data_IF_018098890283
#
_entry.id   IF_018098890283
#
_cell.length_a   1.000
_cell.length_b   1.000
_cell.length_c   1.000
_cell.angle_alpha   90.00
_cell.angle_beta   90.00
_cell.angle_gamma   90.00
#
_symmetry.space_group_name_H-M   'P 1'
#
loop_
_entity.id
_entity.type
_entity.pdbx_description
1 polymer ?
#
# COMPACT_ATOMS: atom_id res chain seq x y z
N UNK A 1 19.11 3.19 -20.94
CA UNK A 1 18.06 3.09 -21.98
C UNK A 1 19.13 2.08 -23.13
N UNK A 2 18.52 0.72 -22.84
CA UNK A 2 19.28 -0.26 -23.44
C UNK A 2 18.03 -0.86 -24.24
N UNK A 3 18.11 -1.41 -25.35
CA UNK A 3 17.11 -2.16 -26.47
C UNK A 3 16.92 -3.82 -26.44
N UNK A 4 16.14 -4.68 -25.97
CA UNK A 4 15.72 -5.57 -25.99
C UNK A 4 15.51 -6.22 -27.37
N UNK A 5 16.58 -7.19 -27.84
CA UNK A 5 16.08 -8.26 -28.96
C UNK A 5 15.18 -9.15 -28.53
N UNK A 6 15.10 -9.74 -30.01
CA UNK A 6 14.06 -10.66 -29.77
C UNK A 6 14.71 -11.78 -29.65
N UNK A 7 14.43 -13.33 -28.88
CA UNK A 7 15.20 -15.11 -29.02
C UNK A 7 13.88 -15.53 -29.77
N UNK A 8 14.11 -16.35 -30.46
CA UNK A 8 13.51 -17.56 -31.53
C UNK A 8 14.52 -18.37 -32.15
N UNK A 9 15.00 -19.33 -31.65
CA UNK A 9 15.87 -20.29 -32.35
C UNK A 9 16.03 -21.77 -31.45
N UNK A 10 15.50 -22.39 -32.14
CA UNK A 10 15.74 -23.77 -31.64
C UNK A 10 14.83 -24.64 -32.72
N UNK A 11 15.27 -25.13 -34.35
CA UNK A 11 16.18 -26.12 -33.60
C UNK A 11 15.79 -27.55 -33.11
N UNK A 12 14.59 -28.61 -34.11
CA UNK A 12 14.82 -29.98 -33.60
C UNK A 12 15.01 -30.46 -35.41
N UNK A 13 16.83 -31.03 -35.11
CA UNK A 13 16.98 -32.11 -36.09
C UNK A 13 15.86 -33.22 -35.48
N UNK A 14 15.42 -34.62 -36.53
CA UNK A 14 16.53 -35.72 -36.42
C UNK A 14 16.33 -36.11 -37.77
N UNK A 15 17.05 -36.89 -38.57
CA UNK A 15 17.35 -37.92 -39.35
C UNK A 15 17.80 -39.02 -39.10
N UNK A 16 17.21 -40.26 -40.04
CA UNK A 16 17.88 -41.74 -39.97
C UNK A 16 17.12 -42.80 -39.62
N UNK A 17 16.63 -43.51 -40.34
CA UNK A 17 16.56 -44.77 -40.31
C UNK A 17 16.67 -45.77 -41.60
N UNK A 18 17.53 -46.02 -42.15
CA UNK A 18 17.90 -46.82 -43.56
C UNK A 18 18.76 -48.08 -43.09
N UNK A 19 18.18 -48.97 -43.41
CA UNK A 19 18.62 -50.79 -42.80
C UNK A 19 18.76 -51.28 -44.68
N UNK A 20 19.93 -51.00 -45.14
CA UNK A 20 20.45 -52.68 -46.03
C UNK A 20 20.52 -53.67 -45.52
N UNK A 21 20.60 -54.76 -46.71
CA UNK A 21 20.48 -56.22 -46.34
C UNK A 21 20.27 -57.15 -47.59
N UNK A 22 21.28 -57.15 -48.41
CA UNK A 22 21.38 -58.33 -49.44
C UNK A 22 20.67 -59.26 -49.65
N UNK A 23 20.74 -59.66 -51.07
CA UNK A 23 21.30 -60.24 -52.05
C UNK A 23 21.06 -61.82 -51.87
N UNK A 24 20.59 -62.20 -53.24
CA UNK A 24 20.23 -63.50 -53.63
C UNK A 24 19.40 -63.94 -54.77
N UNK A 25 20.39 -63.75 -55.51
CA UNK A 25 20.40 -64.35 -57.43
C UNK A 25 19.57 -65.79 -57.78
N UNK A 26 18.42 -65.68 -58.36
CA UNK A 26 17.98 -66.53 -58.93
C UNK A 26 16.52 -66.76 -60.47
N UNK A 27 17.08 -67.21 -61.29
CA UNK A 27 16.88 -67.58 -61.91
C UNK A 27 15.31 -67.29 -63.05
N UNK A 28 15.28 -66.40 -64.07
CA UNK A 28 14.26 -66.68 -65.31
C UNK A 28 13.11 -66.87 -65.16
N UNK A 29 12.01 -66.84 -65.53
CA UNK A 29 10.81 -67.12 -66.39
C UNK A 29 10.39 -65.86 -67.10
N UNK A 30 9.90 -66.18 -68.30
CA UNK A 30 9.50 -65.62 -69.16
C UNK A 30 7.87 -65.16 -68.68
N UNK A 31 7.53 -63.54 -69.07
CA UNK A 31 6.38 -62.85 -69.55
C UNK A 31 5.44 -63.95 -69.48
N UNK A 32 4.10 -63.93 -68.83
CA UNK A 32 3.09 -63.70 -69.72
C UNK A 32 2.52 -62.36 -70.06
N UNK A 33 2.16 -62.31 -71.32
CA UNK A 33 1.40 -61.20 -71.95
C UNK A 33 0.18 -60.65 -71.11
N UNK A 34 -0.23 -59.40 -71.56
CA UNK A 34 -1.07 -57.82 -70.71
C UNK A 34 -2.37 -59.44 -70.34
N UNK A 35 -2.86 -59.67 -69.26
CA UNK A 35 -4.10 -60.67 -69.39
C UNK A 35 -4.46 -59.04 -69.40
N UNK A 36 -5.83 -58.91 -70.11
CA UNK A 36 -6.74 -57.99 -70.06
C UNK A 36 -7.66 -58.05 -69.01
N UNK A 37 -7.67 -56.73 -68.13
CA UNK A 37 -8.55 -56.83 -67.10
C UNK A 37 -9.78 -57.01 -67.55
N UNK A 38 -10.31 -57.92 -67.26
CA UNK A 38 -11.83 -58.33 -67.37
C UNK A 38 -12.44 -56.95 -67.37
N UNK A 39 -13.40 -56.71 -68.30
CA UNK A 39 -14.23 -55.20 -68.47
C UNK A 39 -15.08 -55.09 -66.48
N UNK A 40 -15.46 -55.66 -66.21
CA UNK A 40 -15.96 -55.68 -64.43
C UNK A 40 -14.93 -55.46 -63.82
N UNK A 41 -14.02 -56.10 -63.50
CA UNK A 41 -12.97 -55.58 -62.68
C UNK A 41 -12.11 -53.23 -63.17
N UNK A 42 -12.84 -53.16 -64.00
CA UNK A 42 -12.37 -51.94 -64.61
C UNK A 42 -13.60 -51.27 -64.13
N UNK A 43 -14.17 -51.43 -64.25
CA UNK A 43 -15.49 -50.93 -63.03
C UNK A 43 -15.32 -50.96 -62.31
N UNK A 44 -15.65 -51.80 -61.16
CA UNK A 44 -14.92 -51.65 -59.99
C UNK A 44 -14.42 -50.68 -59.33
N UNK A 45 -13.10 -50.86 -60.11
CA UNK A 45 -11.92 -49.85 -59.76
C UNK A 45 -12.44 -48.74 -60.20
N UNK A 46 -13.29 -48.35 -61.13
CA UNK A 46 -13.89 -46.96 -61.32
C UNK A 46 -14.80 -46.38 -60.09
N UNK A 47 -15.64 -47.23 -59.90
CA UNK A 47 -16.59 -47.05 -58.91
C UNK A 47 -16.07 -46.82 -57.22
N UNK A 48 -14.86 -47.87 -57.08
CA UNK A 48 -14.23 -47.29 -56.08
C UNK A 48 -13.45 -45.94 -55.67
N UNK A 49 -12.80 -45.60 -57.08
CA UNK A 49 -12.29 -44.21 -57.33
C UNK A 49 -13.00 -43.47 -57.14
N UNK A 50 -14.23 -43.14 -57.69
CA UNK A 50 -15.29 -42.35 -57.49
C UNK A 50 -15.92 -42.44 -56.09
N UNK A 51 -15.87 -43.24 -55.91
CA UNK A 51 -16.63 -42.97 -54.13
C UNK A 51 -15.73 -42.62 -53.24
N UNK A 52 -14.00 -43.26 -53.64
CA UNK A 52 -12.83 -42.46 -52.45
C UNK A 52 -13.28 -40.60 -52.94
N UNK A 53 -12.93 -40.42 -53.99
CA UNK A 53 -13.23 -38.84 -54.74
C UNK A 53 -14.12 -37.96 -53.89
N UNK A 54 -15.24 -38.94 -53.86
CA UNK A 54 -16.69 -38.11 -53.17
C UNK A 54 -16.29 -37.78 -51.62
N UNK A 55 -15.64 -39.13 -50.90
CA UNK A 55 -15.08 -38.64 -49.40
C UNK A 55 -14.13 -37.92 -49.56
N UNK A 56 -13.31 -37.65 -50.34
CA UNK A 56 -12.58 -36.61 -50.40
C UNK A 56 -13.02 -35.27 -50.09
N UNK A 57 -13.62 -35.27 -51.32
CA UNK A 57 -14.77 -33.66 -51.20
C UNK A 57 -15.33 -33.49 -50.20
N UNK A 58 -15.94 -34.20 -49.14
CA UNK A 58 -16.55 -34.36 -47.62
C UNK A 58 -15.44 -33.77 -46.81
N UNK A 59 -14.26 -34.69 -46.96
CA UNK A 59 -13.23 -34.14 -46.02
C UNK A 59 -13.15 -32.64 -46.09
N UNK A 60 -12.46 -32.18 -47.51
CA UNK A 60 -11.99 -31.14 -47.37
C UNK A 60 -13.23 -29.95 -47.44
N UNK A 61 -14.47 -30.11 -47.21
CA UNK A 61 -15.27 -29.53 -46.79
C UNK A 61 -15.43 -29.24 -45.51
N UNK A 62 -15.47 -30.42 -44.61
CA UNK A 62 -14.84 -30.35 -43.30
C UNK A 62 -13.70 -29.75 -42.72
N UNK A 63 -12.79 -29.83 -43.35
CA UNK A 63 -11.24 -29.12 -43.03
C UNK A 63 -11.67 -27.91 -43.61
N UNK A 64 -12.58 -27.34 -44.50
CA UNK A 64 -12.52 -25.84 -44.86
C UNK A 64 -13.56 -25.50 -43.78
N UNK A 65 -14.62 -26.19 -43.15
CA UNK A 65 -15.29 -25.08 -42.16
C UNK A 65 -14.57 -25.44 -41.12
N UNK A 66 -13.91 -26.25 -40.70
CA UNK A 66 -13.48 -26.43 -39.46
C UNK A 66 -12.14 -25.29 -39.22
N UNK A 67 -11.39 -24.93 -40.88
CA UNK A 67 -10.73 -23.62 -40.34
C UNK A 67 -11.05 -22.52 -40.47
N UNK A 68 -12.39 -22.19 -40.80
CA UNK A 68 -13.18 -21.02 -40.84
C UNK A 68 -13.30 -20.81 -39.58
N UNK A 69 -14.09 -21.92 -38.52
CA UNK A 69 -14.04 -22.05 -37.04
C UNK A 69 -13.24 -21.57 -36.76
N UNK A 70 -11.68 -22.06 -36.23
CA UNK A 70 -10.63 -21.69 -35.87
C UNK A 70 -10.26 -19.79 -36.32
N UNK A 71 -10.39 -19.95 -37.52
CA UNK A 71 -10.22 -18.36 -37.92
C UNK A 71 -10.97 -17.24 -37.34
N UNK A 72 -12.34 -17.83 -36.85
CA UNK A 72 -13.51 -16.94 -36.23
C UNK A 72 -12.94 -16.98 -34.55
N UNK A 73 -12.68 -18.16 -34.07
CA UNK A 73 -11.96 -17.88 -32.71
C UNK A 73 -11.04 -17.24 -32.24
N UNK A 74 -9.84 -17.53 -33.12
CA UNK A 74 -8.82 -16.79 -33.33
C UNK A 74 -8.90 -14.92 -33.10
N UNK A 75 -9.53 -14.47 -33.73
CA UNK A 75 -9.74 -13.15 -33.76
C UNK A 75 -10.71 -13.11 -32.89
N UNK A 76 -11.95 -14.04 -31.78
CA UNK A 76 -12.40 -13.39 -30.87
C UNK A 76 -11.13 -13.45 -29.82
N UNK A 77 -10.46 -14.13 -29.56
CA UNK A 77 -9.47 -14.19 -28.63
C UNK A 77 -8.45 -12.79 -28.76
N UNK A 78 -8.18 -12.31 -30.15
CA UNK A 78 -7.38 -11.49 -30.36
C UNK A 78 -7.86 -10.26 -29.78
N UNK A 79 -9.55 -9.92 -30.27
CA UNK A 79 -10.12 -9.27 -29.83
C UNK A 79 -10.11 -9.02 -27.79
N UNK A 80 -10.50 -9.86 -27.41
CA UNK A 80 -10.53 -10.19 -25.88
C UNK A 80 -9.20 -9.68 -25.40
N UNK A 81 -8.16 -10.34 -26.10
CA UNK A 81 -6.54 -10.20 -25.52
C UNK A 81 -5.91 -8.57 -25.93
N UNK A 82 -6.54 -8.26 -26.60
CA UNK A 82 -6.93 -6.29 -26.63
C UNK A 82 -7.47 -5.53 -25.77
N UNK A 83 -8.52 -6.19 -25.75
CA UNK A 83 -9.27 -5.77 -24.58
C UNK A 83 -8.88 -5.42 -23.35
N UNK A 84 -8.31 -6.79 -22.46
CA UNK A 84 -7.64 -7.11 -21.81
C UNK A 84 -6.71 -5.89 -21.39
N UNK A 85 -5.69 -6.25 -22.91
CA UNK A 85 -4.24 -5.36 -22.12
C UNK A 85 -4.73 -3.75 -22.46
N UNK A 86 -5.73 -3.34 -22.96
CA UNK A 86 -6.30 -1.49 -22.64
C UNK A 86 -7.02 -1.34 -20.73
N UNK A 87 -7.40 -2.45 -21.03
CA UNK A 87 -7.96 -2.79 -19.39
C UNK A 87 -6.94 -2.44 -18.60
N UNK A 88 -5.88 -3.32 -18.93
CA UNK A 88 -4.51 -3.52 -17.87
C UNK A 88 -4.04 -2.35 -18.02
N UNK A 89 -3.66 -1.27 -18.84
CA UNK A 89 -3.02 -0.08 -19.30
C UNK A 89 -3.89 0.82 -18.40
N UNK A 90 -5.26 0.42 -18.54
CA UNK A 90 -5.82 2.04 -17.71
C UNK A 90 -5.58 1.67 -16.13
N UNK A 91 -5.74 0.49 -15.75
CA UNK A 91 -5.95 0.33 -14.14
C UNK A 91 -4.32 0.67 -13.49
N UNK A 92 -2.96 0.53 -15.05
CA UNK A 92 -1.64 0.87 -14.63
C UNK A 92 -1.56 2.64 -14.63
N UNK A 93 -2.72 3.00 -15.08
CA UNK A 93 -2.80 4.64 -15.31
C UNK A 93 -3.62 4.94 -14.20
N UNK A 94 -4.07 5.03 -13.91
CA UNK A 94 -4.75 4.88 -12.59
C UNK A 94 -4.17 4.75 -11.28
N UNK A 95 -3.67 3.28 -11.14
CA UNK A 95 -2.53 2.94 -10.03
C UNK A 95 -1.52 4.36 -9.99
N UNK A 96 -0.73 4.05 -11.23
CA UNK A 96 0.70 5.69 -10.91
C UNK A 96 -0.11 6.73 -10.50
N UNK A 97 -1.27 7.34 -11.09
CA UNK A 97 -2.03 8.61 -10.85
C UNK A 97 -1.89 8.64 -9.35
N UNK A 98 -2.42 7.52 -8.70
CA UNK A 98 -3.35 7.42 -7.27
C UNK A 98 -1.84 7.14 -6.39
N UNK A 99 -1.10 6.51 -6.65
CA UNK A 99 0.32 6.72 -6.30
C UNK A 99 1.03 7.91 -5.93
N UNK A 100 0.93 8.71 -7.01
CA UNK A 100 1.37 10.17 -7.25
C UNK A 100 0.48 10.97 -6.21
N UNK A 101 -0.53 10.63 -6.20
CA UNK A 101 -1.24 11.83 -5.16
C UNK A 101 -1.17 11.54 -4.01
N UNK A 102 -0.67 10.10 -3.45
CA UNK A 102 -0.64 9.07 -2.06
C UNK A 102 0.73 9.74 -1.61
N UNK A 103 1.30 10.15 -2.59
CA UNK A 103 3.06 10.68 -2.43
C UNK A 103 2.94 12.31 -2.08
N UNK A 104 2.54 12.97 -2.80
CA UNK A 104 1.90 14.16 -2.68
C UNK A 104 1.39 15.05 -1.28
N UNK A 105 -0.10 13.79 -0.93
CA UNK A 105 -0.18 13.97 0.07
C UNK A 105 0.14 13.50 1.42
N UNK A 106 0.86 12.53 1.31
CA UNK A 106 1.85 12.33 2.45
C UNK A 106 2.86 13.24 3.10
N UNK A 107 3.85 13.50 1.89
CA UNK A 107 5.08 14.67 1.81
C UNK A 107 4.11 16.04 2.66
N UNK A 108 2.92 16.09 2.18
CA UNK A 108 2.14 17.69 2.61
C UNK A 108 1.54 17.43 4.27
N UNK A 109 1.09 16.47 4.67
CA UNK A 109 0.94 15.86 6.11
C UNK A 109 1.59 15.67 6.63
N UNK A 110 3.20 15.07 6.34
CA UNK A 110 4.10 15.03 7.19
C UNK A 110 4.99 16.55 8.02
N UNK A 111 5.00 17.51 6.78
CA UNK A 111 5.45 18.77 6.83
C UNK A 111 4.40 19.13 7.81
N UNK A 112 2.76 19.26 7.89
CA UNK A 112 1.55 19.87 8.33
C UNK A 112 2.09 19.09 10.13
N UNK A 113 2.61 18.59 10.49
CA UNK A 113 2.76 17.44 11.43
C UNK A 113 3.79 18.31 12.03
N UNK A 114 4.85 18.03 11.20
CA UNK A 114 5.73 18.51 11.58
C UNK A 114 5.63 20.39 11.72
N UNK A 115 5.48 21.02 11.57
CA UNK A 115 4.81 22.32 11.56
C UNK A 115 4.27 23.00 12.51
N UNK A 116 3.42 21.80 13.06
CA UNK A 116 2.21 21.87 14.25
C UNK A 116 3.10 21.35 15.28
N UNK A 117 3.80 20.47 15.27
CA UNK A 117 4.50 19.93 16.57
C UNK A 117 5.56 21.07 16.77
N UNK A 118 6.01 21.42 15.78
CA UNK A 118 7.62 22.95 16.11
C UNK A 118 6.83 23.74 16.63
N UNK A 119 5.29 24.34 16.04
CA UNK A 119 4.77 25.55 17.05
C UNK A 119 4.28 25.45 18.36
N UNK A 120 3.80 24.31 18.13
CA UNK A 120 3.56 23.78 20.31
C UNK A 120 4.50 23.72 21.18
N UNK A 121 5.66 23.36 20.56
CA UNK A 121 6.97 23.19 21.18
C UNK A 121 7.63 24.56 21.43
N UNK A 122 7.84 25.54 20.08
CA UNK A 122 8.19 26.81 20.45
C UNK A 122 7.52 27.62 21.11
N UNK A 123 6.28 27.48 20.77
CA UNK A 123 5.09 28.62 21.32
C UNK A 123 4.89 27.99 22.90
N UNK A 124 5.14 26.78 23.55
CA UNK A 124 4.96 26.59 25.01
C UNK A 124 5.78 27.64 26.01
N UNK A 125 6.67 28.22 25.94
CA UNK A 125 6.85 28.98 26.75
C UNK A 125 6.01 30.43 26.68
N UNK A 126 5.33 30.41 25.84
CA UNK A 126 4.41 31.79 25.91
C UNK A 126 3.01 30.98 26.05
N UNK A 127 3.09 30.21 26.36
CA UNK A 127 1.42 29.54 26.86
C UNK A 127 1.50 29.80 28.68
N UNK A 128 2.39 29.05 28.98
CA UNK A 128 2.91 28.00 30.11
C UNK A 128 2.92 28.85 31.49
N UNK A 129 2.20 30.11 31.40
CA UNK A 129 1.76 30.87 32.88
C UNK A 129 0.52 30.77 33.19
N UNK A 130 0.63 29.97 34.95
CA UNK A 130 1.26 30.09 35.18
C UNK A 130 2.36 28.92 35.56
N UNK A 131 2.77 28.34 36.29
CA UNK A 131 3.82 27.92 36.69
C UNK A 131 3.09 26.21 36.51
N UNK A 132 1.83 25.96 36.59
CA UNK A 132 0.95 24.72 36.99
C UNK A 132 0.82 24.62 35.62
N UNK A 133 0.48 25.29 34.48
CA UNK A 133 0.30 25.78 32.86
C UNK A 133 1.00 24.91 32.60
N UNK A 134 2.52 25.25 32.58
CA UNK A 134 3.87 25.06 32.35
C UNK A 134 4.05 23.25 31.83
N UNK A 135 3.46 22.74 33.45
CA UNK A 135 3.48 21.30 33.59
C UNK A 135 2.42 20.55 32.68
N UNK A 136 1.08 21.12 32.63
CA UNK A 136 0.02 20.79 31.82
C UNK A 136 0.83 20.87 29.93
N UNK A 137 0.93 21.90 29.48
CA UNK A 137 1.40 22.24 28.32
C UNK A 137 2.63 20.88 28.03
N UNK A 138 3.25 21.04 28.89
CA UNK A 138 4.59 20.31 28.33
C UNK A 138 4.19 18.97 28.26
N UNK A 139 3.68 18.11 29.73
CA UNK A 139 2.50 16.69 28.65
C UNK A 139 1.96 17.09 28.13
N UNK A 140 0.92 17.83 27.28
CA UNK A 140 0.16 18.12 26.12
C UNK A 140 0.76 17.83 24.96
N UNK A 141 2.15 18.79 25.16
CA UNK A 141 2.96 18.51 23.78
C UNK A 141 3.53 17.24 23.89
N UNK A 142 4.06 16.46 24.58
CA UNK A 142 4.52 15.40 24.54
C UNK A 142 3.88 14.46 23.97
N UNK A 143 2.08 14.39 24.57
CA UNK A 143 1.29 13.62 23.92
C UNK A 143 1.19 14.32 22.29
N UNK A 144 1.49 15.32 22.44
CA UNK A 144 0.83 15.71 20.56
C UNK A 144 2.17 15.23 19.65
N UNK A 145 3.58 15.29 20.46
CA UNK A 145 4.64 14.67 19.69
C UNK A 145 4.25 12.83 19.62
N UNK A 146 4.01 12.71 20.04
CA UNK A 146 3.71 11.11 20.14
C UNK A 146 2.60 10.71 19.75
N UNK A 147 1.76 11.43 19.60
CA UNK A 147 0.57 11.21 18.36
C UNK A 147 1.01 11.72 16.93
N UNK A 148 1.70 12.81 17.03
CA UNK A 148 2.11 13.17 16.11
C UNK A 148 3.40 11.78 15.16
N UNK A 149 3.91 11.37 16.33
CA UNK A 149 5.26 10.17 15.75
C UNK A 149 4.23 8.92 15.15
N UNK A 150 3.53 8.88 16.07
CA UNK A 150 2.55 7.18 15.75
C UNK A 150 1.23 7.59 14.08
N UNK A 151 0.67 8.34 13.81
CA UNK A 151 0.37 9.29 12.55
C UNK A 151 1.37 9.17 11.34
N UNK A 152 2.54 9.30 11.57
CA UNK A 152 3.94 9.21 10.70
C UNK A 152 3.94 8.26 10.53
N UNK A 153 3.93 6.90 11.40
CA UNK A 153 4.39 5.62 11.69
C UNK A 153 2.85 5.02 10.44
N UNK A 154 1.89 5.43 10.80
CA UNK A 154 0.82 4.55 10.24
C UNK A 154 0.84 5.16 8.60
N UNK A 155 0.95 6.56 8.61
CA UNK A 155 1.45 7.06 6.92
C UNK A 155 2.35 6.24 6.16
N UNK A 156 3.63 5.83 6.96
CA UNK A 156 4.78 4.84 6.60
C UNK A 156 4.26 4.03 6.17
N UNK A 157 3.58 2.91 6.78
CA UNK A 157 2.69 1.62 6.50
C UNK A 157 1.74 1.91 5.38
N UNK A 158 1.00 2.88 5.32
CA UNK A 158 0.32 2.86 4.01
C UNK A 158 1.08 3.06 2.69
N UNK A 159 2.08 3.98 2.64
CA UNK A 159 3.34 4.04 1.90
C UNK A 159 3.63 2.69 1.51
N UNK A 160 3.93 1.78 2.59
CA UNK A 160 5.05 0.85 2.20
C UNK A 160 4.01 -0.21 1.65
N UNK A 161 2.78 0.05 1.86
CA UNK A 161 1.45 -1.14 1.13
C UNK A 161 1.03 -0.52 -0.41
N UNK A 162 1.59 0.52 -0.42
CA UNK A 162 1.35 1.34 -1.77
C UNK A 162 2.76 1.53 -2.77
N UNK A 163 3.27 0.47 -2.03
CA UNK A 163 5.06 0.50 -2.49
C UNK A 163 5.85 2.28 -2.70
N UNK A 164 5.34 2.85 -1.68
CA UNK A 164 6.03 4.19 -1.60
C UNK A 164 7.13 4.36 -0.66
N UNK A 165 8.25 5.33 -1.82
CA UNK A 165 9.07 5.45 -0.29
C UNK A 165 8.80 5.65 1.02
N UNK A 166 9.23 5.46 2.05
CA UNK A 166 8.47 6.02 3.56
C UNK A 166 9.17 7.32 3.94
N UNK A 167 8.25 8.09 4.85
CA UNK A 167 8.76 9.68 4.88
C UNK A 167 9.42 9.29 6.43
N UNK A 168 10.64 10.03 6.20
CA UNK A 168 10.80 10.60 7.69
C UNK A 168 10.63 10.97 8.75
N UNK A 169 10.45 9.81 9.85
CA UNK A 169 9.60 10.12 11.08
C UNK A 169 10.51 10.82 11.96
N UNK A 170 11.94 10.59 12.12
CA UNK A 170 12.37 10.89 12.96
C UNK A 170 12.62 12.45 13.50
N UNK A 171 12.64 13.55 12.66
CA UNK A 171 12.34 14.88 13.17
C UNK A 171 11.52 15.14 13.68
N UNK A 172 9.97 14.52 13.84
CA UNK A 172 9.22 14.40 15.09
C UNK A 172 9.00 13.87 15.84
N UNK A 173 9.73 12.50 15.98
CA UNK A 173 9.74 11.43 17.09
C UNK A 173 10.62 11.70 18.14
N UNK A 174 11.70 12.27 17.22
CA UNK A 174 13.60 12.91 18.25
C UNK A 174 12.62 14.15 18.93
N UNK A 175 12.11 15.18 18.83
CA UNK A 175 11.68 15.95 19.41
C UNK A 175 11.31 15.81 21.06
N UNK A 176 12.58 16.55 21.92
CA UNK A 176 11.82 16.41 23.46
C UNK A 176 11.36 17.59 23.70
N UNK A 177 10.62 17.27 24.91
CA UNK A 177 9.98 18.56 25.71
C UNK A 177 10.80 18.28 26.67
N UNK A 178 11.56 19.82 26.72
CA UNK A 178 12.61 20.04 27.41
C UNK A 178 12.72 19.61 29.10
N UNK A 179 13.37 19.61 29.68
CA UNK A 179 13.32 18.90 31.29
C UNK A 179 12.22 20.17 31.55
N UNK A 180 11.57 20.24 33.39
CA UNK A 180 10.23 20.54 33.89
C UNK A 180 11.28 21.98 34.13
N UNK A 181 12.78 21.97 34.70
CA UNK A 181 12.74 22.99 35.23
C UNK A 181 13.61 24.20 34.45
N UNK A 182 13.75 23.54 32.83
CA UNK A 182 14.27 24.23 31.56
C UNK A 182 13.21 25.35 31.18
N UNK A 183 12.03 24.44 31.29
CA UNK A 183 10.62 24.89 30.58
C UNK A 183 9.84 26.18 31.89
N UNK A 184 10.29 25.76 32.93
CA UNK A 184 9.83 26.71 34.39
C UNK A 184 10.74 28.30 34.00
N UNK A 185 11.89 28.04 34.34
CA UNK A 185 13.34 28.65 34.22
C UNK A 185 12.95 30.02 32.77
N UNK A 186 12.48 29.24 31.40
CA UNK A 186 12.44 29.96 30.35
C UNK A 186 11.10 30.57 30.37
N UNK A 187 10.14 30.24 30.95
CA UNK A 187 8.85 30.77 30.80
C UNK A 187 8.82 32.46 32.11
N UNK A 188 9.77 31.84 33.11
CA UNK A 188 10.39 32.62 34.11
C UNK A 188 10.88 34.00 34.21
N UNK A 189 11.54 33.52 33.04
CA UNK A 189 12.82 34.87 31.97
C UNK A 189 11.86 35.64 31.70
N UNK A 190 11.15 35.36 30.64
CA UNK A 190 10.09 35.66 29.32
C UNK A 190 8.34 36.28 30.08
N UNK A 191 7.58 35.58 31.19
CA UNK A 191 6.53 35.52 31.55
C UNK A 191 5.55 37.05 31.44
N UNK A 192 6.38 37.68 31.93
CA UNK A 192 5.71 39.06 32.49
C UNK A 192 5.57 40.03 30.70
N UNK A 193 6.30 39.76 30.04
CA UNK A 193 6.13 40.35 29.04
C UNK A 193 5.70 39.41 28.10
N UNK A 194 5.23 38.11 27.77
CA UNK A 194 4.18 37.50 27.39
C UNK A 194 2.98 37.39 27.66
N UNK A 195 2.95 38.19 29.23
CA UNK A 195 1.32 38.35 30.03
C UNK A 195 1.10 39.60 29.23
N UNK A 196 1.77 40.54 29.43
CA UNK A 196 1.93 42.14 28.81
C UNK A 196 1.44 41.55 27.32
N UNK A 197 1.88 41.02 26.61
CA UNK A 197 1.41 40.92 24.94
C UNK A 197 -0.19 40.60 24.56
N UNK A 198 -0.09 39.24 25.56
CA UNK A 198 -1.30 38.52 25.81
C UNK A 198 -2.64 39.30 25.98
N UNK A 199 -2.08 40.13 26.75
CA UNK A 199 -3.28 41.23 27.85
C UNK A 199 -3.51 42.19 27.04
N UNK A 200 -2.10 42.77 25.84
CA UNK A 200 -2.94 44.04 25.02
C UNK A 200 -3.50 43.37 23.94
N UNK A 201 -2.87 42.01 23.53
CA UNK A 201 -4.10 41.18 22.51
C UNK A 201 -6.05 41.20 22.88
N UNK A 202 -5.48 40.48 23.85
CA UNK A 202 -7.14 40.21 24.49
C UNK A 202 -8.00 41.09 24.74
N UNK A 203 -7.09 42.24 25.50
CA UNK A 203 -7.82 43.42 25.69
C UNK A 203 -8.22 44.36 24.14
N UNK A 204 -7.77 44.03 23.17
CA UNK A 204 -8.51 44.57 22.10
C UNK A 204 -9.55 43.87 21.19
N UNK A 205 -9.54 42.91 21.93
CA UNK A 205 -10.63 42.16 21.16
C UNK A 205 -11.90 42.06 22.31
N UNK A 206 -12.04 42.91 23.05
CA UNK A 206 -13.31 42.77 24.18
C UNK A 206 -12.76 41.66 25.26
N UNK A 207 -11.65 40.83 25.48
CA UNK A 207 -11.71 39.79 26.61
C UNK A 207 -10.48 40.86 27.66
N UNK A 208 -11.21 40.70 28.51
CA UNK A 208 -10.50 42.18 29.54
C UNK A 208 -9.60 41.13 30.38
N UNK A 209 -8.07 41.18 30.21
CA UNK A 209 -7.18 40.70 31.11
C UNK A 209 -6.59 42.09 31.83
N UNK A 210 -6.49 41.46 32.95
CA UNK A 210 -6.01 42.98 34.16
C UNK A 210 -4.28 43.17 33.58
N UNK A 211 -4.10 44.18 33.38
CA UNK A 211 -2.89 45.07 32.78
C UNK A 211 -1.77 44.40 33.44
N UNK A 212 -1.81 44.56 34.73
CA UNK A 212 -0.55 43.61 35.56
C UNK A 212 -1.30 42.61 35.83
N UNK A 213 0.30 41.50 35.88
CA UNK A 213 -0.42 39.91 36.27
C UNK A 213 -0.55 39.88 37.76
N UNK A 214 -1.31 39.65 38.25
CA UNK A 214 -1.76 39.13 39.92
C UNK A 214 -0.49 38.36 40.40
N UNK A 215 0.63 39.06 41.37
CA UNK A 215 1.37 38.54 42.30
C UNK A 215 1.17 37.28 42.94
N UNK A 216 0.93 35.67 41.99
CA UNK A 216 0.60 34.51 42.46
C UNK A 216 2.13 34.22 43.50
N UNK A 217 1.93 34.47 44.89
CA UNK A 217 3.03 33.32 45.28
C UNK A 217 2.89 31.81 45.32
N UNK A 218 4.06 31.47 44.79
CA UNK A 218 3.98 30.23 44.30
C UNK A 218 3.37 29.44 45.18
N UNK A 219 3.30 29.32 46.64
CA UNK A 219 2.78 28.48 47.35
C UNK A 219 0.84 28.51 47.37
N UNK A 220 0.63 29.68 46.64
CA UNK A 220 -0.75 30.23 46.78
C UNK A 220 -1.20 29.48 45.37
N UNK A 221 -0.30 29.68 44.30
CA UNK A 221 -0.52 28.88 43.22
C UNK A 221 -1.08 27.52 43.09
N UNK A 222 -0.22 27.15 43.77
CA UNK A 222 -0.15 25.18 44.92
C UNK A 222 -1.55 24.95 45.08
N UNK A 223 -1.77 25.72 46.03
CA UNK A 223 -3.45 26.06 46.61
C UNK A 223 -4.45 26.25 45.90
N UNK A 224 -4.52 26.80 45.38
CA UNK A 224 -5.75 27.46 44.24
C UNK A 224 -5.89 26.24 43.20
N UNK A 225 -4.40 25.70 42.94
CA UNK A 225 -5.19 24.73 41.89
C UNK A 225 -5.19 23.18 42.62
N UNK A 226 -4.88 23.24 43.87
CA UNK A 226 -5.24 21.69 44.34
C UNK A 226 -7.00 21.78 45.07
N UNK A 227 -7.36 23.25 45.15
CA UNK A 227 -8.78 23.45 45.32
C UNK A 227 -9.75 23.10 43.89
N UNK A 228 -8.81 23.62 42.98
CA UNK A 228 -9.69 23.62 41.81
C UNK A 228 -9.87 21.90 40.96
N UNK A 229 -8.52 21.07 40.77
CA UNK A 229 -8.12 20.61 40.30
C UNK A 229 -7.65 18.78 41.14
N UNK A 230 -7.66 18.87 42.64
CA UNK A 230 -7.62 18.02 43.31
C UNK A 230 -6.17 18.37 43.67
N UNK A 231 -5.57 17.44 44.80
CA UNK A 231 -3.98 17.58 45.04
C UNK A 231 -3.08 17.51 44.36
N UNK A 232 -2.19 18.22 43.97
CA UNK A 232 -1.14 17.89 42.96
C UNK A 232 0.19 16.42 43.46
N UNK A 233 0.22 15.77 42.75
CA UNK A 233 1.14 14.89 43.22
C UNK A 233 2.60 15.10 43.60
N UNK A 234 2.76 15.41 44.98
CA UNK A 234 3.82 15.74 45.70
C UNK A 234 5.08 15.04 45.18
N UNK A 235 5.96 15.69 44.72
CA UNK A 235 7.34 15.15 43.95
C UNK A 235 8.58 14.27 44.56
N UNK A 236 8.17 15.24 45.75
CA UNK A 236 9.08 14.84 46.87
C UNK A 236 8.68 13.18 47.49
N UNK A 237 7.53 13.18 47.22
CA UNK A 237 7.05 11.39 47.51
C UNK A 237 7.52 10.90 46.96
N UNK A 238 8.14 10.67 46.12
CA UNK A 238 8.33 9.59 45.23
C UNK A 238 9.93 8.99 45.50
N UNK A 239 10.03 9.04 46.31
CA UNK A 239 11.26 8.08 47.07
C UNK A 239 11.11 6.72 47.54
N UNK A 240 9.47 6.92 47.49
CA UNK A 240 8.89 5.39 48.09
C UNK A 240 9.26 4.08 47.25
N UNK A 241 10.25 3.35 46.97
CA UNK A 241 10.61 1.96 46.59
C UNK A 241 9.11 1.28 45.88
N UNK A 242 9.06 1.03 44.47
CA UNK A 242 7.83 0.43 44.39
C UNK A 242 7.64 -1.15 44.94
N UNK A 243 6.57 -0.86 45.72
CA UNK A 243 5.64 -1.98 46.34
C UNK A 243 5.53 -2.80 45.45
N UNK A 244 5.94 -4.47 45.78
CA UNK A 244 5.46 -5.66 44.94
C UNK A 244 4.44 -5.84 44.63
N UNK A 245 3.96 -5.39 42.84
CA UNK A 245 2.54 -5.86 42.53
C UNK A 245 1.83 -6.82 42.90
N UNK A 246 1.07 -6.47 44.04
CA UNK A 246 -0.07 -7.89 44.51
C UNK A 246 -0.60 -8.71 42.71
N UNK A 247 -0.66 -9.83 42.95
CA UNK A 247 -1.14 -10.44 41.68
C UNK A 247 -2.75 -9.90 40.91
N UNK A 248 -2.58 -9.64 39.62
CA UNK A 248 -3.39 -9.08 39.12
C UNK A 248 -4.69 -9.75 38.60
N UNK A 249 -5.81 -8.59 38.91
CA UNK A 249 -7.02 -10.11 39.51
C UNK A 249 -7.51 -10.15 37.60
N UNK A 250 -8.81 -11.37 37.69
CA UNK A 250 -8.88 -11.77 36.18
C UNK A 250 -9.56 -10.60 35.27
N UNK A 251 -8.86 -11.33 34.45
CA UNK A 251 -9.81 -10.39 33.38
C UNK A 251 -11.42 -10.67 33.04
N UNK A 252 -12.60 -9.99 32.93
CA UNK A 252 -13.36 -10.26 32.61
C UNK A 252 -13.88 -10.79 31.21
N UNK A 253 -14.88 -11.68 31.16
CA UNK A 253 -14.89 -12.42 29.60
C UNK A 253 -15.26 -10.93 28.73
N UNK A 254 -14.90 -10.83 27.39
CA UNK A 254 -15.15 -9.64 26.24
C UNK A 254 -16.67 -9.93 26.45
N UNK A 255 -17.77 -8.61 25.84
CA UNK A 255 -19.32 -8.65 25.57
C UNK A 255 -19.01 -8.99 24.41
N UNK A 256 -19.79 -9.12 23.48
CA UNK A 256 -19.97 -9.49 22.22
C UNK A 256 -20.30 -8.28 21.44
N UNK A 257 -19.33 -7.86 20.56
CA UNK A 257 -20.02 -6.84 19.31
C UNK A 257 -21.22 -6.42 18.97
N UNK A 258 -21.56 -5.30 19.21
CA UNK A 258 -22.86 -4.71 18.46
C UNK A 258 -22.69 -4.67 17.14
N UNK A 259 -23.85 -4.98 16.05
CA UNK A 259 -24.08 -5.18 14.47
C UNK A 259 -23.56 -3.49 14.28
N UNK A 260 -23.16 -3.27 13.19
CA UNK A 260 -22.70 -1.91 12.70
C UNK A 260 -24.05 -0.87 12.24
N UNK A 261 -24.52 -0.13 12.03
CA UNK A 261 -25.70 0.55 11.90
C UNK A 261 -25.57 0.59 10.03
N UNK A 262 -26.82 0.60 9.21
CA UNK A 262 -26.70 1.11 8.01
C UNK A 262 -26.15 2.07 7.66
N UNK A 263 -25.56 2.48 6.50
CA UNK A 263 -25.27 3.56 5.64
C UNK A 263 -26.36 4.04 4.48
N UNK A 264 -26.46 5.42 5.37
CA UNK A 264 -27.14 6.46 4.34
C UNK A 264 -26.19 7.84 3.27
#
# INVERSE_FOLDING_TARGET
MSPLRPVFTSRALLLVGALCGAGGAAAQTPEPAPTSASAPALAENLANARAAVVALDERHAELEAANRELAEKLREMEKANKELAASVARLKQTLSANQAATRKFSGNLSRRIYRNVSRHVAGMPAVAIPYVGAGVTAAMTGLDIREGCEALRELNEMNRAMQLEPENEAPVCAMQVGPREEIINKVLANWRTAYAVAAAWTNQQEIWLAPDPVPVEPARAIELWAAVFGGLPNPSARTATPAPRGPTPPIPPLAPLLPNPPAR
#
